data_IF_852405598028
#
_entry.id   IF_852405598028
#
_cell.length_a   1.000
_cell.length_b   1.000
_cell.length_c   1.000
_cell.angle_alpha   90.00
_cell.angle_beta   90.00
_cell.angle_gamma   90.00
#
_symmetry.space_group_name_H-M   'P 1'
#
loop_
_entity.id
_entity.type
_entity.pdbx_description
1 polymer ?
#
# COMPACT_ATOMS: atom_id res chain seq x y z
N UNK A 1 -0.74 -0.35 -11.76
CA UNK A 1 -0.75 -1.46 -12.96
C UNK A 1 -0.48 -2.46 -12.13
N UNK A 2 -0.15 -2.75 -10.82
CA UNK A 2 0.35 -3.67 -10.17
C UNK A 2 -1.10 -4.28 -9.47
N UNK A 3 -0.91 -5.33 -8.61
CA UNK A 3 -1.67 -5.81 -7.42
C UNK A 3 -0.77 -7.01 -6.41
N UNK A 4 -1.59 -6.54 -5.14
CA UNK A 4 -1.24 -7.78 -4.32
C UNK A 4 -2.37 -7.74 -3.90
N UNK A 5 -2.42 -8.84 -3.17
CA UNK A 5 -3.73 -9.57 -2.50
C UNK A 5 -3.36 -10.32 -1.07
N UNK A 6 -3.58 -10.31 0.07
CA UNK A 6 -3.08 -10.92 0.98
C UNK A 6 -3.61 -12.30 1.05
N UNK A 7 -5.28 -12.27 0.97
CA UNK A 7 -6.20 -13.48 1.06
C UNK A 7 -5.88 -14.55 -0.26
N UNK A 8 -5.23 -13.98 -1.57
CA UNK A 8 -4.89 -15.20 -2.38
C UNK A 8 -3.94 -16.43 -2.04
N UNK A 9 -4.50 -17.10 -2.52
CA UNK A 9 -3.65 -19.02 -2.13
C UNK A 9 -2.38 -18.19 -2.23
N UNK A 10 -2.12 -17.71 -3.07
CA UNK A 10 -0.43 -17.35 -3.02
C UNK A 10 0.16 -15.72 -3.36
N UNK A 11 -0.10 -15.53 -2.36
CA UNK A 11 0.38 -14.19 -2.10
C UNK A 11 1.56 -13.73 -2.50
N UNK A 12 1.14 -12.88 -4.31
CA UNK A 12 2.57 -12.53 -4.59
C UNK A 12 1.95 -10.69 -5.65
N UNK A 13 2.55 -10.07 -6.10
CA UNK A 13 2.92 -8.98 -6.87
C UNK A 13 2.29 -9.57 -8.50
N UNK A 14 1.13 -9.37 -8.52
CA UNK A 14 0.91 -9.19 -10.20
C UNK A 14 0.65 -7.85 -11.34
N UNK A 15 1.02 -8.55 -12.34
CA UNK A 15 1.00 -7.53 -13.33
C UNK A 15 -1.14 -7.54 -13.44
N UNK A 16 -1.24 -6.04 -14.34
CA UNK A 16 -2.36 -5.73 -13.99
C UNK A 16 -2.89 -5.54 -15.83
N UNK A 17 -1.58 -5.17 -16.44
CA UNK A 17 -1.84 -4.85 -17.64
C UNK A 17 -0.18 -5.36 -18.12
N UNK A 18 -0.09 -5.39 -19.64
CA UNK A 18 0.76 -5.85 -20.25
C UNK A 18 1.78 -6.23 -20.34
N UNK A 19 2.43 -4.32 -20.58
CA UNK A 19 3.74 -3.73 -20.55
C UNK A 19 4.86 -4.08 -19.18
N UNK A 20 4.03 -4.39 -18.27
CA UNK A 20 4.94 -4.65 -16.70
C UNK A 20 5.13 -6.72 -17.24
N UNK A 21 4.91 -7.20 -17.80
CA UNK A 21 5.39 -8.34 -17.91
C UNK A 21 6.53 -8.13 -18.22
N UNK A 22 7.21 -7.61 -19.08
CA UNK A 22 8.38 -7.50 -19.54
C UNK A 22 9.35 -7.50 -18.56
N UNK A 23 9.03 -7.06 -17.35
CA UNK A 23 9.85 -6.73 -16.15
C UNK A 23 10.84 -8.39 -15.64
N UNK A 24 12.28 -8.14 -15.28
CA UNK A 24 12.51 -9.19 -14.45
C UNK A 24 11.80 -9.87 -12.99
N UNK A 25 12.14 -10.88 -13.28
CA UNK A 25 11.94 -12.03 -11.81
C UNK A 25 12.28 -11.14 -10.72
N UNK A 26 13.28 -10.90 -10.61
CA UNK A 26 14.12 -9.74 -9.17
C UNK A 26 13.19 -8.65 -8.86
N UNK A 27 12.23 -8.22 -10.23
CA UNK A 27 11.70 -6.70 -9.55
C UNK A 27 10.30 -7.57 -8.94
N UNK A 28 9.53 -8.45 -9.50
CA UNK A 28 8.76 -9.17 -8.52
C UNK A 28 8.65 -9.54 -7.39
N UNK A 29 9.74 -10.33 -7.34
CA UNK A 29 10.35 -11.48 -5.95
C UNK A 29 10.35 -9.58 -4.83
N UNK A 30 11.30 -8.33 -5.12
CA UNK A 30 11.31 -7.45 -4.45
C UNK A 30 9.85 -6.35 -3.89
N UNK A 31 9.43 -6.42 -5.00
CA UNK A 31 7.65 -6.21 -5.13
C UNK A 31 6.90 -6.79 -4.01
N UNK A 32 7.08 -8.18 -3.98
CA UNK A 32 6.32 -8.90 -3.21
C UNK A 32 6.38 -9.02 -2.16
N UNK A 33 8.14 -8.80 -1.99
CA UNK A 33 8.77 -8.95 0.03
C UNK A 33 8.12 -7.75 0.60
N UNK A 34 8.58 -6.39 -0.37
CA UNK A 34 7.97 -5.26 0.06
C UNK A 34 5.98 -4.78 0.16
N UNK A 35 5.58 -5.45 -0.73
CA UNK A 35 3.84 -5.15 -0.26
C UNK A 35 3.70 -6.42 0.97
N UNK A 36 4.67 -7.63 1.31
CA UNK A 36 4.54 -8.38 2.91
C UNK A 36 4.77 -7.65 3.51
N UNK A 37 5.80 -7.15 3.63
CA UNK A 37 6.07 -6.16 5.20
C UNK A 37 5.32 -4.98 5.30
N UNK A 38 4.84 -4.24 4.14
CA UNK A 38 3.43 -3.34 4.53
C UNK A 38 2.73 -4.02 5.01
N UNK A 39 2.25 -5.11 4.16
CA UNK A 39 0.95 -5.95 5.19
C UNK A 39 1.15 -5.92 6.53
N UNK A 40 2.28 -6.38 7.15
CA UNK A 40 2.59 -6.35 8.41
C UNK A 40 2.80 -5.15 9.21
N UNK A 41 2.99 -4.03 8.63
CA UNK A 41 2.94 -2.68 9.08
C UNK A 41 1.90 -1.82 9.28
N UNK A 42 0.86 -1.76 8.47
CA UNK A 42 -0.57 -1.99 8.51
C UNK A 42 -1.58 -2.64 9.34
N UNK A 43 -1.49 -3.89 9.90
CA UNK A 43 -1.71 -4.90 10.86
C UNK A 43 -1.24 -4.24 12.28
N UNK A 44 0.26 -3.86 12.44
CA UNK A 44 0.61 -2.72 13.69
C UNK A 44 -0.07 -1.85 13.89
N UNK A 45 -0.28 -1.34 12.58
CA UNK A 45 -0.77 0.45 12.73
C UNK A 45 -2.27 0.71 13.02
N UNK A 46 -2.68 -0.72 12.17
CA UNK A 46 -4.38 -0.54 12.74
C UNK A 46 -4.37 -0.96 14.44
N UNK A 47 -3.65 -1.95 14.92
CA UNK A 47 -3.63 -2.02 16.00
C UNK A 47 -2.88 -0.55 17.19
N UNK A 48 -2.38 0.15 17.03
CA UNK A 48 -1.93 1.54 17.34
C UNK A 48 -2.86 2.11 17.38
N UNK A 49 -3.78 2.33 16.25
CA UNK A 49 -4.74 3.21 16.23
C UNK A 49 -6.41 2.91 16.57
N UNK A 50 -6.39 1.71 17.20
CA UNK A 50 -7.48 1.50 17.97
C UNK A 50 -6.71 2.01 19.42
N UNK A 51 -5.58 1.80 19.94
CA UNK A 51 -5.59 2.40 21.20
C UNK A 51 -5.45 3.86 20.87
N UNK A 52 -5.22 4.44 20.60
CA UNK A 52 -5.10 6.26 19.99
C UNK A 52 -6.88 6.05 20.21
N UNK A 53 -7.32 5.72 19.63
CA UNK A 53 -9.30 5.96 19.53
C UNK A 53 -9.90 5.07 20.86
N UNK A 54 -9.51 4.59 21.29
CA UNK A 54 -9.97 3.99 22.40
C UNK A 54 -10.73 3.19 22.14
N UNK A 55 -10.87 2.21 20.92
CA UNK A 55 -11.53 1.78 20.38
C UNK A 55 -11.89 -0.03 20.49
N UNK A 56 -12.60 -0.66 20.27
CA UNK A 56 -12.29 -2.04 21.08
C UNK A 56 -11.89 -3.19 20.01
N UNK A 57 -11.76 -4.22 20.34
CA UNK A 57 -10.99 -5.11 19.61
C UNK A 57 -11.97 -5.40 18.16
N UNK A 58 -13.59 -5.71 19.03
CA UNK A 58 -14.56 -5.85 18.46
C UNK A 58 -14.80 -5.51 17.06
N UNK A 59 -14.66 -4.44 16.57
CA UNK A 59 -14.85 -3.68 15.64
C UNK A 59 -14.03 -4.07 14.52
N UNK A 60 -14.60 -3.33 13.49
CA UNK A 60 -13.75 -3.54 12.30
C UNK A 60 -13.26 -2.25 11.64
N UNK A 61 -11.95 -2.36 11.25
CA UNK A 61 -11.49 -0.70 11.21
C UNK A 61 -10.46 -1.01 10.16
N UNK A 62 -10.29 0.21 9.10
CA UNK A 62 -9.94 0.22 8.08
C UNK A 62 -8.73 1.43 7.98
N UNK A 63 -7.58 0.89 7.99
CA UNK A 63 -6.72 2.22 7.15
C UNK A 63 -6.01 2.42 5.89
N UNK A 64 -6.20 3.02 5.12
CA UNK A 64 -5.64 3.56 4.25
C UNK A 64 -4.58 4.69 3.23
N UNK A 65 -3.73 3.95 2.74
CA UNK A 65 -2.43 5.09 2.55
C UNK A 65 -2.13 5.02 1.19
N UNK A 66 -2.34 6.24 0.25
CA UNK A 66 -2.07 6.58 -0.94
C UNK A 66 -1.08 7.78 -1.41
N UNK A 67 -0.02 7.04 -1.91
CA UNK A 67 1.34 7.56 -2.09
C UNK A 67 1.64 7.25 -3.39
N UNK A 68 2.44 8.18 -3.94
CA UNK A 68 2.98 8.60 -5.45
C UNK A 68 3.56 9.79 -5.82
N UNK A 69 3.98 10.07 -6.97
CA UNK A 69 4.58 11.20 -7.34
C UNK A 69 4.23 11.70 -9.39
N UNK A 70 4.41 12.84 -9.34
CA UNK A 70 4.00 13.35 -10.84
C UNK A 70 5.34 13.82 -11.13
N UNK A 71 5.24 13.75 -12.76
CA UNK A 71 6.55 13.93 -13.56
C UNK A 71 6.34 15.06 -14.67
N UNK A 72 6.72 15.90 -15.08
CA UNK A 72 6.51 17.01 -16.02
C UNK A 72 6.88 16.77 -16.91
N UNK A 73 6.23 17.20 -18.41
CA UNK A 73 6.32 16.92 -19.50
C UNK A 73 8.25 16.48 -20.19
N UNK A 74 8.89 17.52 -19.34
CA UNK A 74 10.42 16.96 -19.56
C UNK A 74 10.77 15.97 -18.37
N UNK A 75 10.22 14.88 -18.28
CA UNK A 75 10.27 14.07 -17.02
C UNK A 75 10.85 14.62 -15.98
N UNK A 76 10.95 15.48 -15.22
CA UNK A 76 11.06 16.10 -14.28
C UNK A 76 10.24 16.04 -13.02
N UNK A 77 10.78 15.95 -11.94
CA UNK A 77 9.92 15.18 -10.71
C UNK A 77 9.16 16.90 -10.65
N UNK A 78 7.85 16.75 -10.21
CA UNK A 78 7.09 17.77 -10.13
C UNK A 78 6.72 17.69 -8.81
N UNK A 79 5.84 17.05 -8.39
CA UNK A 79 5.30 16.45 -7.11
C UNK A 79 5.14 15.49 -6.42
N UNK A 80 5.29 15.38 -5.29
CA UNK A 80 5.53 13.94 -4.06
C UNK A 80 3.74 14.25 -3.45
N UNK A 81 3.72 12.94 -3.14
CA UNK A 81 2.35 12.67 -2.31
C UNK A 81 2.13 11.51 -1.60
N UNK A 82 1.73 11.52 0.02
CA UNK A 82 1.30 10.58 0.81
C UNK A 82 0.45 10.36 1.65
N UNK A 83 -0.42 10.14 1.75
CA UNK A 83 -1.25 10.97 2.43
C UNK A 83 -2.35 9.51 3.55
N UNK A 84 -2.54 9.13 4.46
CA UNK A 84 -3.10 8.71 5.32
C UNK A 84 -4.56 8.75 5.77
N UNK A 85 -5.25 7.27 5.89
CA UNK A 85 -6.16 7.92 6.14
C UNK A 85 -7.12 6.30 6.97
N UNK A 86 -7.87 6.91 8.49
CA UNK A 86 -8.39 6.04 9.19
C UNK A 86 -9.97 6.10 9.25
N UNK A 87 -10.63 5.02 8.92
CA UNK A 87 -11.74 5.05 8.93
C UNK A 87 -12.68 5.56 7.98
N UNK A 88 -11.59 6.02 6.78
CA UNK A 88 -12.14 6.96 5.64
C UNK A 88 -12.16 7.87 5.68
N UNK A 89 -11.61 8.98 7.09
CA UNK A 89 -11.55 10.10 7.52
C UNK A 89 -9.84 10.35 7.06
N UNK A 90 -9.83 11.71 6.89
CA UNK A 90 -8.07 11.89 6.85
C UNK A 90 -7.47 12.08 8.08
N UNK A 91 -6.02 11.05 7.98
CA UNK A 91 -5.29 10.61 9.62
C UNK A 91 -4.27 11.94 9.12
N UNK A 92 -2.85 11.40 8.38
CA UNK A 92 -1.80 12.56 8.35
C UNK A 92 -1.85 12.41 6.87
N UNK A 93 -0.80 13.54 6.56
CA UNK A 93 -0.28 14.00 5.15
C UNK A 93 1.08 14.84 4.81
#
# INVERSE_FOLDING_TARGET
FVRFDSYAPNPRMEPRVPWIEQERQEYWDRNTRNAMRSAQTFRVNLRTALGYYNQSEAGSHTYQWMYGCDVGPDGLFLRGYSQDAYDGADYVA
#
